data_IF_338755360746
#
_entry.id   IF_338755360746
#
_cell.length_a   1.000
_cell.length_b   1.000
_cell.length_c   1.000
_cell.angle_alpha   90.00
_cell.angle_beta   90.00
_cell.angle_gamma   90.00
#
_symmetry.space_group_name_H-M   'P 1'
#
loop_
_entity.id
_entity.type
_entity.pdbx_description
1 polymer ?
#
# COMPACT_ATOMS: atom_id res chain seq x y z
N UNK A 1 -39.03 -11.68 1.00
CA UNK A 1 -37.34 -11.14 1.46
C UNK A 1 -36.57 -12.06 0.67
N UNK A 2 -35.26 -11.39 -0.06
CA UNK A 2 -34.56 -11.99 -1.17
C UNK A 2 -33.89 -11.20 -1.72
N UNK A 3 -33.03 -10.51 -0.98
CA UNK A 3 -31.81 -9.33 -1.42
C UNK A 3 -30.65 -10.44 -1.73
N UNK A 4 -30.18 -10.91 -3.21
CA UNK A 4 -29.47 -11.13 -3.80
C UNK A 4 -27.80 -10.17 -3.90
N UNK A 5 -27.56 -10.19 -3.15
CA UNK A 5 -26.07 -9.27 -2.82
C UNK A 5 -24.83 -10.01 -3.93
N UNK A 6 -25.17 -9.40 -5.00
CA UNK A 6 -23.75 -9.56 -6.22
C UNK A 6 -23.06 -9.33 -5.57
N UNK A 7 -21.86 -9.99 -5.44
CA UNK A 7 -20.42 -9.41 -4.77
C UNK A 7 -19.94 -9.99 -6.34
N UNK A 8 -19.60 -8.10 -6.61
CA UNK A 8 -19.04 -7.59 -7.64
C UNK A 8 -17.37 -7.83 -7.07
N UNK A 9 -16.79 -9.18 -7.81
CA UNK A 9 -15.34 -9.23 -7.96
C UNK A 9 -14.60 -7.93 -8.76
N UNK A 10 -13.93 -7.69 -7.90
CA UNK A 10 -13.05 -6.51 -8.73
C UNK A 10 -12.06 -7.47 -10.13
N UNK A 11 -12.45 -7.15 -11.06
CA UNK A 11 -11.86 -7.79 -12.41
C UNK A 11 -10.24 -7.00 -12.76
N UNK A 12 -9.51 -7.87 -12.00
CA UNK A 12 -8.15 -7.88 -12.21
C UNK A 12 -8.02 -7.17 -13.78
N UNK A 13 -7.94 -5.76 -13.57
CA UNK A 13 -7.59 -5.51 -14.98
C UNK A 13 -6.35 -5.17 -15.28
N UNK A 14 -5.66 -6.18 -15.81
CA UNK A 14 -4.63 -5.85 -16.67
C UNK A 14 -3.34 -4.74 -15.99
N UNK A 15 -3.42 -4.85 -14.95
CA UNK A 15 -2.72 -4.28 -13.87
C UNK A 15 -1.26 -3.37 -14.35
N UNK A 16 -1.17 -2.06 -14.46
CA UNK A 16 -0.06 -1.57 -14.54
C UNK A 16 0.95 -1.82 -13.63
N UNK A 17 2.31 -1.33 -13.44
CA UNK A 17 3.31 -1.48 -12.30
C UNK A 17 1.85 -1.50 -11.09
N UNK A 18 2.14 -1.91 -10.17
CA UNK A 18 1.04 -1.67 -8.93
C UNK A 18 1.68 -0.78 -8.10
N UNK A 19 0.81 0.37 -8.22
CA UNK A 19 1.00 1.37 -7.73
C UNK A 19 0.44 1.29 -6.07
N UNK A 20 1.39 1.27 -4.99
CA UNK A 20 0.44 0.70 -3.76
C UNK A 20 -0.03 2.78 -3.62
N UNK A 21 -1.02 2.73 -2.95
CA UNK A 21 -1.42 3.99 -1.81
C UNK A 21 -1.12 3.73 -0.60
N UNK A 22 -0.63 4.40 0.02
CA UNK A 22 -0.37 4.49 1.01
C UNK A 22 -0.24 5.16 1.98
N UNK A 23 -0.81 5.64 3.19
CA UNK A 23 -0.21 6.62 4.39
C UNK A 23 0.55 5.49 5.71
N UNK A 24 1.25 5.65 5.72
CA UNK A 24 2.47 5.21 7.08
C UNK A 24 3.33 6.38 7.61
N UNK A 25 3.36 5.84 9.07
CA UNK A 25 4.05 6.74 9.89
C UNK A 25 4.34 5.82 10.84
N UNK A 26 6.36 6.28 10.78
CA UNK A 26 7.12 5.47 12.15
C UNK A 26 8.22 6.00 12.55
N UNK A 27 7.79 6.24 13.62
CA UNK A 27 8.58 7.12 15.10
C UNK A 27 9.83 6.45 15.16
N UNK A 28 11.02 7.42 14.65
CA UNK A 28 12.68 6.50 15.58
C UNK A 28 12.92 7.66 16.71
N UNK A 29 13.77 7.76 17.53
CA UNK A 29 14.72 8.03 18.45
C UNK A 29 14.61 9.44 17.63
N UNK A 30 15.09 9.61 16.67
CA UNK A 30 15.57 10.99 16.60
C UNK A 30 15.08 11.28 15.30
N UNK A 31 13.30 11.36 15.17
CA UNK A 31 12.09 11.82 14.81
C UNK A 31 11.09 10.84 14.04
N UNK A 32 10.49 11.58 13.14
CA UNK A 32 9.57 10.66 12.54
C UNK A 32 9.72 10.59 10.84
N UNK A 33 9.42 9.37 10.41
CA UNK A 33 9.19 8.69 8.95
C UNK A 33 8.30 9.14 8.42
N UNK A 34 7.09 9.89 7.29
CA UNK A 34 5.66 10.20 7.19
C UNK A 34 6.00 9.53 5.50
N UNK A 35 5.18 8.23 4.95
CA UNK A 35 4.91 8.38 4.14
C UNK A 35 3.91 8.25 3.28
N UNK A 36 2.92 9.40 2.44
CA UNK A 36 2.08 9.61 2.13
C UNK A 36 1.84 9.38 0.39
N UNK A 37 0.54 8.75 -0.43
CA UNK A 37 0.60 9.05 -1.58
C UNK A 37 1.22 7.44 -2.23
N UNK A 38 1.27 7.47 -3.62
CA UNK A 38 1.20 6.24 -4.27
C UNK A 38 2.82 6.18 -4.37
N UNK A 39 3.20 4.91 -4.03
CA UNK A 39 4.56 4.03 -4.18
C UNK A 39 4.71 2.80 -4.63
N UNK A 40 5.84 2.34 -5.42
CA UNK A 40 5.71 1.23 -5.86
C UNK A 40 6.23 0.11 -5.21
N UNK A 41 5.83 -1.18 -5.75
CA UNK A 41 5.99 -2.00 -4.31
C UNK A 41 7.74 -2.37 -4.20
N UNK A 42 8.46 -2.29 -5.23
CA UNK A 42 9.93 -2.39 -5.20
C UNK A 42 10.80 -1.13 -4.73
N UNK A 43 9.91 -0.01 -3.96
CA UNK A 43 10.44 1.64 -3.44
C UNK A 43 9.81 0.62 -2.03
N UNK A 44 8.73 0.50 -1.60
CA UNK A 44 8.20 0.33 -0.28
C UNK A 44 8.91 -0.90 -0.21
N UNK A 45 9.55 -2.07 -0.67
CA UNK A 45 10.56 -3.51 -0.17
C UNK A 45 11.54 -2.63 0.46
N UNK A 46 12.25 -1.97 -0.48
CA UNK A 46 13.51 -1.35 -0.13
C UNK A 46 13.23 -0.09 1.21
N UNK A 47 12.51 0.53 1.41
CA UNK A 47 12.15 1.28 2.64
C UNK A 47 12.40 0.46 3.78
N UNK A 48 11.30 -0.48 3.41
CA UNK A 48 11.13 -1.69 4.65
C UNK A 48 12.47 -1.94 5.27
N UNK A 49 13.43 -2.66 4.59
CA UNK A 49 14.54 -3.13 4.68
C UNK A 49 15.71 -2.54 5.04
N UNK A 50 15.81 -0.99 4.40
CA UNK A 50 16.30 0.31 5.44
C UNK A 50 15.91 0.89 6.89
N UNK A 51 14.66 0.52 7.34
CA UNK A 51 14.00 0.87 8.70
C UNK A 51 14.34 -0.45 9.51
N UNK A 52 14.68 -1.39 9.08
CA UNK A 52 14.91 -2.79 9.88
C UNK A 52 16.66 -2.73 10.09
N UNK A 53 17.23 -1.60 9.67
CA UNK A 53 19.00 -2.13 9.73
C UNK A 53 19.05 -1.27 10.74
#
# INVERSE_FOLDING_TARGET
>A
MTLNATSVQPELTAEGPEVLSISCEATFWHGTLRLNGTVSEKLLTLLIQELKR
#
